data_IF_326313926849
#
_entry.id   IF_326313926849
#
_cell.length_a   1.000
_cell.length_b   1.000
_cell.length_c   1.000
_cell.angle_alpha   90.00
_cell.angle_beta   90.00
_cell.angle_gamma   90.00
#
_symmetry.space_group_name_H-M   'P 1'
#
loop_
_entity.id
_entity.type
_entity.pdbx_description
1 polymer ?
#
# COMPACT_ATOMS: atom_id res chain seq x y z
N UNK A 1 4.46 12.01 22.58
CA UNK A 1 3.71 12.11 21.41
C UNK A 1 4.64 11.11 20.39
N UNK A 2 4.01 10.33 19.48
CA UNK A 2 5.13 9.25 18.45
C UNK A 2 5.38 10.34 17.59
N UNK A 3 6.78 10.64 17.21
CA UNK A 3 7.02 11.00 16.05
C UNK A 3 6.03 10.81 14.82
N UNK A 4 5.79 11.74 14.19
CA UNK A 4 4.95 11.52 12.55
C UNK A 4 5.80 10.46 11.66
N UNK A 5 5.66 9.76 10.97
CA UNK A 5 5.94 9.03 10.23
C UNK A 5 4.88 9.21 8.98
N UNK A 6 6.37 9.37 7.75
CA UNK A 6 5.88 9.52 6.33
C UNK A 6 6.16 8.58 5.70
N UNK A 7 5.56 7.53 4.83
CA UNK A 7 5.42 6.11 3.74
C UNK A 7 5.72 7.11 2.47
N UNK A 8 6.07 6.60 1.15
CA UNK A 8 5.66 6.77 0.26
C UNK A 8 5.18 6.00 -1.11
N UNK A 9 4.84 5.97 -1.81
CA UNK A 9 4.40 4.40 -2.93
C UNK A 9 5.90 4.51 -3.79
N UNK A 10 6.34 3.77 -4.32
CA UNK A 10 7.03 3.63 -5.85
C UNK A 10 6.77 3.30 -6.79
N UNK A 11 6.64 3.51 -7.95
CA UNK A 11 5.96 3.47 -9.33
C UNK A 11 6.00 2.46 -9.96
N UNK A 12 5.80 1.07 -8.95
CA UNK A 12 5.99 -0.21 -9.55
C UNK A 12 4.79 -0.61 -10.96
N UNK A 13 3.23 -0.22 -10.38
CA UNK A 13 2.55 -0.48 -11.34
C UNK A 13 1.40 0.66 -12.02
N UNK A 14 2.17 1.83 -12.44
CA UNK A 14 1.50 3.18 -12.53
C UNK A 14 1.04 3.51 -13.76
N UNK A 15 2.10 3.05 -15.22
CA UNK A 15 2.13 3.15 -15.87
C UNK A 15 1.18 2.65 -17.03
N UNK A 16 0.29 3.48 -17.52
CA UNK A 16 -0.70 3.62 -18.84
C UNK A 16 -1.74 4.21 -17.61
N UNK A 17 -2.29 4.09 -16.28
CA UNK A 17 -3.29 4.25 -15.35
C UNK A 17 -2.88 5.72 -14.72
N UNK A 18 -1.50 5.74 -14.20
CA UNK A 18 -1.82 7.17 -13.68
C UNK A 18 -0.72 7.86 -14.11
N UNK A 19 0.61 7.32 -14.90
CA UNK A 19 1.33 7.98 -15.74
C UNK A 19 1.72 7.37 -17.21
N UNK A 20 2.34 8.12 -17.73
CA UNK A 20 2.62 7.57 -19.12
C UNK A 20 3.38 6.59 -19.44
N UNK A 21 3.16 5.90 -19.90
CA UNK A 21 4.03 4.71 -20.24
C UNK A 21 5.32 4.68 -20.52
N UNK A 22 6.65 4.29 -20.13
CA UNK A 22 7.79 4.48 -20.09
C UNK A 22 8.02 5.47 -19.12
N UNK A 23 7.23 5.81 -18.27
CA UNK A 23 7.19 6.41 -17.08
C UNK A 23 8.61 6.20 -16.14
N UNK A 24 8.61 5.48 -15.60
CA UNK A 24 10.34 4.80 -14.98
C UNK A 24 10.47 2.87 -15.79
N UNK A 25 12.01 3.34 -16.13
CA UNK A 25 12.50 2.08 -15.96
C UNK A 25 12.86 1.42 -14.69
N UNK A 26 13.45 0.00 -14.55
CA UNK A 26 13.69 -0.45 -13.18
C UNK A 26 14.62 0.31 -12.71
N UNK A 27 15.64 0.59 -13.12
CA UNK A 27 16.43 1.69 -11.99
C UNK A 27 16.39 2.79 -11.82
N UNK A 28 15.33 3.58 -12.32
CA UNK A 28 14.59 4.31 -11.99
C UNK A 28 13.54 4.50 -10.77
N UNK A 29 12.72 3.27 -10.59
CA UNK A 29 12.19 2.62 -9.50
C UNK A 29 12.91 2.82 -8.21
N UNK A 30 14.37 1.91 -8.75
CA UNK A 30 14.88 1.77 -7.85
C UNK A 30 15.76 3.08 -7.37
N UNK A 31 15.72 4.18 -7.95
CA UNK A 31 16.44 5.71 -7.32
C UNK A 31 15.48 5.94 -6.45
N UNK A 32 14.02 5.98 -6.93
CA UNK A 32 13.15 6.34 -6.38
C UNK A 32 13.06 5.78 -4.71
N UNK A 33 13.61 4.45 -4.46
CA UNK A 33 13.88 3.91 -2.95
C UNK A 33 14.87 4.90 -2.34
N UNK A 34 16.04 4.64 -3.21
CA UNK A 34 16.93 5.13 -3.16
C UNK A 34 16.89 6.96 -2.40
N UNK A 35 16.14 7.36 -3.31
CA UNK A 35 15.84 8.77 -2.86
C UNK A 35 14.65 9.13 -1.65
N UNK A 36 14.16 8.11 -1.58
CA UNK A 36 12.87 7.69 -0.10
C UNK A 36 13.75 7.74 1.09
N UNK A 37 14.80 6.64 0.93
CA UNK A 37 15.59 6.77 1.88
C UNK A 37 16.60 7.88 2.55
N UNK A 38 16.98 8.34 1.49
CA UNK A 38 17.77 10.38 1.59
C UNK A 38 17.22 11.13 2.70
N UNK A 39 15.85 11.22 1.81
CA UNK A 39 14.66 12.25 2.45
C UNK A 39 14.13 11.97 3.71
N UNK A 40 14.34 10.66 4.00
CA UNK A 40 13.78 10.45 5.71
C UNK A 40 12.47 9.34 5.45
N UNK A 41 11.86 8.93 4.12
CA UNK A 41 10.97 8.57 4.47
C UNK A 41 11.41 7.40 5.60
N UNK A 42 9.70 6.94 5.98
CA UNK A 42 9.69 5.37 6.75
C UNK A 42 10.00 4.23 6.08
N UNK A 43 9.23 4.19 4.88
CA UNK A 43 8.84 3.10 4.59
C UNK A 43 8.28 3.63 2.67
N UNK A 44 8.99 2.69 2.35
CA UNK A 44 8.39 2.53 0.29
C UNK A 44 7.79 1.61 0.39
N UNK A 45 6.33 1.65 -0.71
CA UNK A 45 5.37 0.83 -0.97
C UNK A 45 5.47 0.84 -2.21
N UNK A 46 5.35 -0.83 -2.61
CA UNK A 46 5.47 -1.21 -4.14
C UNK A 46 4.20 -1.50 -4.57
N UNK A 47 3.05 -1.06 -5.46
CA UNK A 47 1.64 -2.20 -5.73
C UNK A 47 1.86 -3.28 -6.75
N UNK A 48 0.61 -3.90 -6.99
CA UNK A 48 1.14 -5.19 -7.35
C UNK A 48 -0.09 -4.87 -8.38
N UNK A 49 -0.20 -5.37 -9.56
CA UNK A 49 -1.04 -5.59 -10.66
C UNK A 49 -0.38 -6.57 -11.61
N UNK A 50 -1.46 -7.45 -12.13
CA UNK A 50 -0.18 -8.39 -13.34
C UNK A 50 -0.97 -8.05 -14.94
N UNK A 51 -2.43 -7.20 -15.30
CA UNK A 51 -2.41 -7.44 -16.57
C UNK A 51 -3.40 -5.88 -16.35
N UNK A 52 -2.88 -5.03 -17.59
CA UNK A 52 -4.06 -4.17 -17.67
C UNK A 52 -5.52 -4.84 -18.03
N UNK A 53 -6.92 -3.91 -17.68
CA UNK A 53 -8.02 -4.65 -17.50
C UNK A 53 -8.66 -3.41 -18.18
N UNK A 54 -9.97 -3.64 -18.78
CA UNK A 54 -11.03 -2.50 -19.45
C UNK A 54 -11.05 -1.23 -18.37
N UNK A 55 -11.30 -1.53 -16.93
CA UNK A 55 -11.26 -0.53 -16.14
C UNK A 55 -9.79 0.29 -15.40
N UNK A 56 -8.94 -0.14 -15.61
CA UNK A 56 -7.48 0.37 -15.96
C UNK A 56 -7.54 1.55 -16.62
N UNK A 57 -8.55 1.52 -17.95
CA UNK A 57 -8.41 2.49 -18.79
C UNK A 57 -6.85 2.28 -19.83
N UNK A 58 -6.01 1.56 -19.63
CA UNK A 58 -4.85 1.11 -20.29
C UNK A 58 -5.20 1.03 -21.92
N UNK A 59 -5.20 1.39 -23.18
CA UNK A 59 -5.46 1.56 -24.30
C UNK A 59 -4.25 0.45 -24.80
N UNK A 60 -5.04 -0.66 -25.86
CA UNK A 60 -4.55 -1.92 -26.21
C UNK A 60 -3.18 -1.51 -27.14
N UNK A 61 -2.76 -0.31 -27.65
CA UNK A 61 -1.42 -0.09 -28.26
C UNK A 61 -0.76 0.41 -26.81
N UNK A 62 -1.09 0.43 -25.68
CA UNK A 62 0.18 0.95 -24.61
C UNK A 62 0.60 -0.34 -23.87
N UNK A 63 1.83 -0.14 -24.19
CA UNK A 63 2.59 -1.73 -23.08
C UNK A 63 3.43 -0.94 -21.91
N UNK A 64 2.52 -1.31 -20.90
CA UNK A 64 2.70 -0.12 -19.48
C UNK A 64 4.21 -1.61 -18.68
N UNK A 65 5.07 -1.17 -18.25
CA UNK A 65 5.70 -1.41 -17.53
C UNK A 65 5.55 -1.43 -16.09
N UNK A 66 4.90 -2.83 -15.70
CA UNK A 66 4.45 -3.36 -14.24
C UNK A 66 5.52 -4.03 -13.80
N UNK A 67 5.64 -3.67 -12.55
CA UNK A 67 6.86 -4.97 -12.24
C UNK A 67 6.08 -5.55 -10.87
N UNK A 68 6.66 -6.83 -10.58
CA UNK A 68 6.01 -7.15 -9.76
C UNK A 68 6.85 -7.15 -8.43
N UNK A 69 5.46 -7.03 -7.26
CA UNK A 69 6.45 -6.08 -6.23
C UNK A 69 7.48 -7.03 -5.11
N UNK A 70 6.79 -8.17 -5.24
CA UNK A 70 8.03 -8.74 -4.18
C UNK A 70 9.68 -9.06 -4.81
N UNK A 71 9.57 -8.96 -5.93
CA UNK A 71 10.90 -9.15 -6.68
C UNK A 71 11.15 -7.70 -6.25
N UNK A 72 11.05 -6.24 -6.68
CA UNK A 72 11.24 -5.38 -6.93
C UNK A 72 12.12 -5.14 -5.61
N UNK A 73 11.12 -5.34 -4.67
CA UNK A 73 11.26 -4.68 -3.14
C UNK A 73 12.67 -6.02 -2.70
N UNK A 74 12.83 -7.13 -3.33
CA UNK A 74 14.26 -7.37 -3.01
C UNK A 74 15.12 -6.81 -3.42
N UNK A 75 14.95 -6.26 -4.91
CA UNK A 75 16.25 -5.89 -5.17
C UNK A 75 16.52 -4.37 -4.21
N UNK A 76 15.11 -3.53 -4.27
CA UNK A 76 15.71 -2.42 -3.42
C UNK A 76 16.16 -2.50 -2.10
N UNK A 77 15.71 -4.22 -1.18
CA UNK A 77 16.77 -4.64 0.02
C UNK A 77 17.76 -4.23 -0.19
N UNK A 78 18.41 -5.11 -1.04
CA UNK A 78 19.96 -4.83 -1.31
C UNK A 78 20.65 -3.47 -1.75
N UNK A 79 19.48 -2.69 -2.12
CA UNK A 79 20.06 -1.32 -2.11
C UNK A 79 20.09 -0.08 -1.42
N UNK A 80 19.63 -0.54 -0.08
CA UNK A 80 19.09 0.22 0.91
C UNK A 80 19.46 0.05 2.31
N UNK A 81 19.50 0.22 3.20
CA UNK A 81 19.99 0.10 4.40
C UNK A 81 18.71 0.04 5.69
N UNK A 82 18.16 1.61 5.59
CA UNK A 82 17.11 1.89 6.61
C UNK A 82 15.36 1.97 6.53
N UNK A 83 15.34 2.26 5.16
CA UNK A 83 14.04 2.28 4.41
C UNK A 83 13.41 0.94 4.50
N UNK A 84 12.39 0.99 5.14
CA UNK A 84 11.05 0.38 5.38
C UNK A 84 10.33 -0.27 4.10
N UNK A 85 10.15 -1.90 3.48
CA UNK A 85 9.60 -2.01 2.47
C UNK A 85 8.76 -2.71 2.08
N UNK A 86 7.57 -2.19 1.94
CA UNK A 86 6.18 -2.34 1.83
C UNK A 86 5.42 -2.87 0.72
N UNK A 87 4.56 -4.06 0.71
CA UNK A 87 3.53 -4.24 -0.19
C UNK A 87 2.39 -3.10 -0.33
N UNK A 88 2.20 -2.52 -1.14
CA UNK A 88 0.48 -1.85 -1.09
C UNK A 88 -0.14 -2.07 -2.30
N UNK A 89 -0.47 -2.69 -2.06
CA UNK A 89 -0.89 -4.55 -1.58
C UNK A 89 -0.93 -5.67 -2.51
N UNK A 90 -0.28 -6.41 -1.47
CA UNK A 90 -0.25 -8.51 -2.22
C UNK A 90 -1.35 -8.38 -2.32
N UNK A 91 -2.35 -8.86 -3.92
CA UNK A 91 -3.42 -9.38 -4.28
C UNK A 91 -3.37 -10.44 -3.80
N UNK A 92 -4.03 -11.44 -2.73
CA UNK A 92 -3.99 -12.55 -2.26
C UNK A 92 -4.89 -13.76 -2.90
N UNK A 93 -5.59 -13.10 -3.59
CA UNK A 93 -6.20 -13.96 -4.65
C UNK A 93 -5.72 -14.70 -6.14
N UNK A 94 -4.59 -13.96 -6.30
CA UNK A 94 -3.53 -14.51 -7.46
C UNK A 94 -2.90 -15.28 -6.75
N UNK A 95 -2.40 -15.70 -5.71
CA UNK A 95 -1.19 -16.55 -5.28
C UNK A 95 -1.37 -17.20 -4.06
N UNK A 96 -0.59 -17.95 -4.16
CA UNK A 96 -0.45 -19.47 -3.47
C UNK A 96 -0.21 -19.00 -2.21
N UNK A 97 -0.80 -19.05 -0.90
CA UNK A 97 -0.96 -18.70 0.77
C UNK A 97 0.57 -19.72 1.36
N UNK A 98 0.95 -20.53 0.84
CA UNK A 98 2.64 -21.20 1.08
C UNK A 98 3.37 -20.29 0.60
N UNK A 99 3.24 -20.01 -0.96
CA UNK A 99 4.65 -19.90 -1.62
C UNK A 99 4.73 -18.24 -1.24
N UNK A 100 3.54 -17.61 -0.88
CA UNK A 100 3.91 -16.18 -0.41
C UNK A 100 4.25 -16.10 1.18
N UNK A 101 3.87 -17.12 1.77
CA UNK A 101 4.93 -17.18 3.40
C UNK A 101 6.00 -17.25 3.39
N UNK A 102 6.27 -18.16 2.49
CA UNK A 102 8.26 -18.57 1.86
C UNK A 102 8.52 -17.27 1.43
N UNK A 103 8.15 -16.34 0.31
CA UNK A 103 8.82 -15.04 -0.36
C UNK A 103 8.56 -14.17 1.10
N UNK A 104 7.38 -13.88 1.68
CA UNK A 104 7.24 -12.94 2.72
C UNK A 104 8.35 -13.26 3.92
N UNK A 105 9.11 -14.33 4.21
CA UNK A 105 9.78 -14.68 5.29
C UNK A 105 11.67 -14.46 4.54
N UNK A 106 11.28 -15.18 3.41
CA UNK A 106 12.51 -14.57 2.66
C UNK A 106 13.13 -13.29 2.51
N UNK A 107 11.78 -12.45 1.71
CA UNK A 107 12.52 -11.10 2.22
C UNK A 107 12.58 -10.44 2.90
N UNK A 108 12.01 -10.44 4.18
CA UNK A 108 11.85 -10.07 6.11
C UNK A 108 13.22 -10.05 6.31
N UNK A 109 14.17 -11.66 5.97
CA UNK A 109 15.20 -12.24 5.98
C UNK A 109 16.29 -10.85 5.02
N UNK A 110 16.13 -10.89 3.65
CA UNK A 110 16.96 -10.20 2.83
C UNK A 110 17.05 -8.65 3.51
N UNK A 111 15.89 -8.43 4.12
CA UNK A 111 15.95 -7.03 4.31
C UNK A 111 16.42 -6.59 5.27
N UNK A 112 16.61 -7.64 6.92
CA UNK A 112 17.04 -7.62 7.77
C UNK A 112 16.04 -6.72 9.10
N UNK A 113 14.87 -7.62 8.56
CA UNK A 113 13.48 -7.11 9.47
C UNK A 113 12.85 -5.89 9.07
N UNK A 114 13.33 -5.76 7.47
CA UNK A 114 12.41 -3.82 6.80
C UNK A 114 11.44 -4.34 6.51
N UNK A 115 10.75 -5.62 6.39
CA UNK A 115 9.49 -6.39 5.03
C UNK A 115 8.38 -5.45 6.06
N UNK A 116 7.30 -5.17 5.27
CA UNK A 116 5.99 -4.89 5.65
C UNK A 116 4.78 -5.46 4.73
N UNK A 117 4.27 -6.56 5.14
CA UNK A 117 3.56 -7.68 3.87
C UNK A 117 2.24 -6.78 4.80
N UNK A 118 1.87 -5.99 3.15
CA UNK A 118 0.54 -5.38 2.87
C UNK A 118 -0.35 -6.12 2.25
N UNK A 119 -1.68 -6.67 2.35
CA UNK A 119 -1.83 -7.46 1.84
C UNK A 119 -3.92 -6.72 1.40
N UNK A 120 -4.44 -7.39 0.84
CA UNK A 120 -5.87 -7.25 0.16
C UNK A 120 -6.48 -7.98 -0.85
N UNK A 121 -7.69 -7.34 -1.56
CA UNK A 121 -8.37 -8.63 -2.62
C UNK A 121 -8.12 -7.83 -3.66
N UNK A 122 -7.42 -6.56 -4.11
CA UNK A 122 -6.93 -6.28 -5.73
C UNK A 122 -8.83 -5.38 -5.88
N UNK A 123 -8.38 -4.12 -6.23
CA UNK A 123 -9.46 -3.33 -7.09
C UNK A 123 -10.19 -3.68 -7.94
N UNK A 124 -9.57 -4.61 -9.14
CA UNK A 124 -10.64 -4.90 -10.51
C UNK A 124 -11.23 -6.01 -10.54
N UNK A 125 -12.77 -6.27 -10.45
CA UNK A 125 -12.79 -7.76 -10.55
C UNK A 125 -12.87 -8.14 -11.97
N UNK A 126 -12.32 -7.66 -13.11
CA UNK A 126 -11.88 -7.94 -14.49
C UNK A 126 -10.96 -8.80 -14.08
N UNK A 127 -9.64 -8.17 -13.75
CA UNK A 127 -8.14 -8.63 -13.53
C UNK A 127 -8.38 -9.97 -12.93
N UNK A 128 -9.36 -9.88 -11.57
CA UNK A 128 -9.26 -11.33 -11.13
C UNK A 128 -9.68 -12.46 -11.87
N UNK A 129 -10.37 -12.42 -12.91
CA UNK A 129 -11.65 -13.11 -13.54
C UNK A 129 -10.73 -13.34 -14.89
N UNK A 130 -9.40 -12.54 -15.27
CA UNK A 130 -8.21 -12.43 -16.33
C UNK A 130 -7.53 -13.64 -15.54
N UNK A 131 -6.91 -13.16 -14.77
CA UNK A 131 -5.92 -13.91 -13.93
C UNK A 131 -5.96 -15.29 -13.26
N UNK A 132 -6.82 -15.06 -12.75
CA UNK A 132 -7.55 -16.72 -11.71
C UNK A 132 -8.71 -16.98 -12.27
N UNK A 133 -9.24 -17.60 -13.57
CA UNK A 133 -10.35 -17.86 -14.17
C UNK A 133 -10.53 -18.99 -13.37
N UNK A 134 -9.75 -20.38 -13.05
CA UNK A 134 -10.07 -21.35 -12.31
C UNK A 134 -10.73 -20.99 -11.08
N UNK A 135 -10.67 -19.71 -10.11
CA UNK A 135 -11.46 -18.79 -8.71
C UNK A 135 -12.35 -18.49 -9.31
N UNK A 136 -12.80 -18.37 -10.45
CA UNK A 136 -13.91 -17.39 -10.98
C UNK A 136 -15.05 -17.27 -10.09
N UNK A 137 -15.28 -18.38 -9.99
CA UNK A 137 -16.61 -18.26 -8.77
C UNK A 137 -16.44 -18.38 -7.20
N UNK A 138 -14.41 -17.81 -6.81
CA UNK A 138 -14.27 -17.84 -5.42
C UNK A 138 -14.98 -16.27 -5.16
N UNK A 139 -15.74 -16.73 -3.52
CA UNK A 139 -15.88 -15.43 -2.79
C UNK A 139 -14.78 -14.83 -2.44
N UNK A 140 -14.04 -14.10 -2.96
CA UNK A 140 -12.64 -13.05 -2.93
C UNK A 140 -12.38 -12.87 -1.40
N UNK A 141 -13.18 -12.11 -0.80
CA UNK A 141 -13.58 -12.02 0.86
C UNK A 141 -13.14 -13.42 2.04
N UNK A 142 -13.73 -14.42 1.99
CA UNK A 142 -13.68 -15.58 2.37
C UNK A 142 -12.25 -16.44 2.44
N UNK A 143 -12.20 -16.51 1.01
CA UNK A 143 -10.89 -16.86 0.56
C UNK A 143 -9.45 -15.95 0.96
N UNK A 144 -9.01 -14.52 0.78
CA UNK A 144 -8.49 -13.99 1.42
C UNK A 144 -8.28 -13.98 3.04
N UNK A 145 -9.24 -14.01 3.86
CA UNK A 145 -9.47 -14.46 5.02
C UNK A 145 -8.77 -15.68 5.82
N UNK A 146 -9.20 -16.88 4.99
CA UNK A 146 -8.33 -18.31 4.88
C UNK A 146 -6.91 -18.10 4.51
N UNK A 147 -6.61 -17.61 3.46
CA UNK A 147 -5.22 -17.38 3.54
C UNK A 147 -4.33 -16.27 4.00
N UNK A 148 -4.88 -15.22 4.59
CA UNK A 148 -4.35 -14.42 5.46
C UNK A 148 -4.18 -15.32 7.29
N UNK A 149 -4.43 -16.31 7.26
CA UNK A 149 -4.89 -17.09 8.18
C UNK A 149 -3.79 -18.40 8.36
N UNK A 150 -3.44 -19.07 7.05
CA UNK A 150 -2.85 -19.90 7.33
C UNK A 150 -1.14 -18.97 7.07
N UNK A 151 -1.04 -17.85 6.21
CA UNK A 151 0.13 -17.01 6.57
C UNK A 151 0.53 -16.35 7.87
N UNK A 152 -0.54 -16.34 8.47
CA UNK A 152 -0.36 -16.31 10.20
C UNK A 152 0.39 -17.47 10.63
N UNK A 153 -0.51 -18.31 10.68
CA UNK A 153 0.40 -19.72 11.27
C UNK A 153 1.49 -20.23 10.27
N UNK A 154 2.06 -20.17 9.19
CA UNK A 154 3.29 -20.37 8.78
C UNK A 154 4.48 -19.40 8.98
N UNK A 155 4.20 -18.31 9.20
CA UNK A 155 5.34 -17.22 9.45
C UNK A 155 5.20 -16.86 11.04
N UNK A 156 4.19 -17.65 11.88
CA UNK A 156 4.72 -17.92 13.42
C UNK A 156 6.30 -18.62 13.86
N UNK A 157 6.94 -17.89 14.21
CA UNK A 157 8.27 -18.59 14.41
C UNK A 157 7.87 -19.83 15.37
N UNK A 158 7.12 -19.94 16.63
CA UNK A 158 7.07 -20.71 17.60
C UNK A 158 6.29 -22.14 16.66
N UNK A 159 6.05 -22.03 15.57
CA UNK A 159 4.85 -23.15 14.95
C UNK A 159 5.95 -24.06 14.11
N UNK A 160 5.60 -24.84 14.44
CA UNK A 160 6.15 -26.39 13.43
C UNK A 160 5.48 -26.88 12.14
N UNK A 161 5.16 -27.68 12.09
CA UNK A 161 4.33 -27.55 10.83
C UNK A 161 3.09 -27.76 11.02
N UNK A 162 2.64 -26.92 10.12
CA UNK A 162 0.79 -26.40 9.88
C UNK A 162 0.59 -27.37 8.73
N UNK A 163 -0.75 -27.61 9.17
CA UNK A 163 -2.68 -28.17 8.78
C UNK A 163 -3.26 -27.49 8.83
N UNK A 164 -3.95 -27.44 7.58
CA UNK A 164 -4.92 -26.20 7.56
C UNK A 164 -6.24 -27.17 6.58
N UNK A 165 -7.37 -27.08 6.80
CA UNK A 165 -8.85 -27.82 6.00
C UNK A 165 -9.60 -26.70 5.66
N UNK A 166 -9.82 -25.56 4.37
CA UNK A 166 -10.29 -24.47 4.14
C UNK A 166 -11.26 -25.16 3.01
N UNK A 167 -12.05 -23.71 2.47
CA UNK A 167 -12.73 -24.00 1.34
C UNK A 167 -11.61 -23.79 0.07
N UNK A 168 -11.06 -22.86 0.64
CA UNK A 168 -9.58 -21.89 -0.39
C UNK A 168 -8.48 -22.78 -0.47
N UNK A 169 -8.06 -22.77 0.73
CA UNK A 169 -6.75 -23.76 0.90
C UNK A 169 -6.82 -24.76 2.04
N UNK A 170 -5.74 -25.48 1.20
CA UNK A 170 -5.80 -27.23 2.09
C UNK A 170 -4.24 -27.27 1.77
N UNK A 171 -3.84 -27.18 3.27
CA UNK A 171 -2.49 -28.17 3.41
C UNK A 171 -2.04 -28.83 4.38
N UNK A 172 -1.29 -29.66 4.51
CA UNK A 172 -0.95 -30.32 5.28
C UNK A 172 0.89 -30.68 5.77
N UNK A 173 0.87 -30.43 7.21
CA UNK A 173 1.93 -31.09 7.65
C UNK A 173 3.44 -30.03 6.59
N UNK A 174 2.79 -29.07 6.54
CA UNK A 174 4.09 -27.97 5.97
C UNK A 174 4.58 -27.18 7.09
N UNK A 175 6.03 -27.79 6.67
CA UNK A 175 7.22 -26.57 7.81
C UNK A 175 7.66 -25.99 6.69
N UNK A 176 7.44 -24.56 7.71
CA UNK A 176 8.07 -23.32 7.10
C UNK A 176 9.18 -22.49 7.41
N UNK A 177 10.55 -23.01 6.52
CA UNK A 177 11.98 -22.45 7.07
C UNK A 177 12.62 -21.62 5.51
N UNK A 178 13.32 -20.72 6.11
CA UNK A 178 13.33 -20.22 7.14
C UNK A 178 11.91 -19.29 7.83
N UNK A 179 11.84 -18.62 8.86
CA UNK A 179 11.21 -17.91 9.91
C UNK A 179 11.33 -16.73 9.85
N UNK A 180 10.71 -15.46 9.44
CA UNK A 180 10.84 -14.24 9.48
C UNK A 180 11.69 -13.37 10.89
N UNK A 181 12.65 -12.94 10.45
CA UNK A 181 13.70 -11.91 11.49
C UNK A 181 12.41 -11.12 12.67
N UNK A 182 10.82 -10.60 12.07
CA UNK A 182 10.11 -9.74 12.69
C UNK A 182 9.29 -10.83 13.26
N UNK A 183 8.87 -10.56 14.45
CA UNK A 183 7.84 -11.66 14.90
C UNK A 183 6.77 -10.73 15.86
N UNK A 184 5.86 -10.63 15.67
CA UNK A 184 5.14 -11.16 14.18
C UNK A 184 5.38 -10.15 12.55
N UNK A 185 5.82 -10.78 11.98
CA UNK A 185 5.89 -10.19 10.74
C UNK A 185 4.96 -9.33 10.49
N UNK A 186 4.60 -7.81 10.01
CA UNK A 186 4.07 -6.88 10.23
C UNK A 186 2.83 -7.23 9.13
N UNK A 187 1.49 -7.30 9.05
CA UNK A 187 0.32 -7.66 8.17
C UNK A 187 -0.32 -6.34 8.24
N UNK A 188 -0.16 -5.61 7.36
CA UNK A 188 -0.87 -3.92 6.57
C UNK A 188 -2.25 -4.29 5.56
N UNK A 189 -3.35 -4.18 6.02
CA UNK A 189 -4.51 -5.03 5.36
C UNK A 189 -5.48 -3.65 4.97
N UNK A 190 -5.97 -3.40 3.60
CA UNK A 190 -6.63 -2.47 3.44
C UNK A 190 -8.43 -2.89 4.42
N UNK A 191 -8.77 -1.31 5.21
CA UNK A 191 -9.94 -2.22 5.71
C UNK A 191 -11.36 -1.27 5.26
N UNK A 192 -11.99 -1.43 4.21
CA UNK A 192 -13.10 -0.26 3.80
C UNK A 192 -14.42 -0.88 3.80
N UNK A 193 -14.81 -2.15 4.07
CA UNK A 193 -15.62 -2.83 4.59
C UNK A 193 -15.50 -3.11 5.48
N UNK A 194 -17.06 -3.96 6.42
CA UNK A 194 -16.89 -4.33 7.65
C UNK A 194 -16.54 -5.74 8.08
N UNK A 195 -16.26 -6.37 6.54
CA UNK A 195 -15.90 -7.37 6.67
C UNK A 195 -13.74 -7.56 6.83
N UNK A 196 -13.76 -6.55 6.06
CA UNK A 196 -12.22 -6.47 6.21
C UNK A 196 -11.73 -5.65 7.37
N UNK A 197 -12.84 -4.68 7.91
CA UNK A 197 -12.42 -4.25 9.45
C UNK A 197 -12.24 -5.39 9.74
N UNK A 198 -12.87 -6.90 10.21
CA UNK A 198 -12.92 -7.79 11.25
C UNK A 198 -11.46 -8.30 10.91
N UNK A 199 -11.09 -8.40 9.34
CA UNK A 199 -9.80 -9.06 9.28
C UNK A 199 -8.63 -8.47 9.34
N UNK A 200 -8.68 -7.21 9.65
CA UNK A 200 -8.05 -6.44 10.45
C UNK A 200 -7.53 -6.77 11.84
N UNK A 201 -8.83 -6.81 12.49
CA UNK A 201 -8.39 -6.92 13.63
C UNK A 201 -8.33 -8.45 14.20
N UNK A 202 -8.44 -9.75 13.82
CA UNK A 202 -8.37 -10.84 13.84
C UNK A 202 -6.60 -10.93 13.34
N UNK A 203 -6.48 -10.80 12.24
CA UNK A 203 -5.32 -10.65 12.01
C UNK A 203 -4.28 -9.99 11.55
N UNK A 204 -5.03 -8.66 11.28
CA UNK A 204 -3.67 -7.07 10.80
C UNK A 204 -2.37 -7.21 11.99
N UNK A 205 -1.83 -6.33 11.81
CA UNK A 205 -0.67 -5.20 12.90
C UNK A 205 -1.39 -3.57 12.34
N UNK A 206 -1.54 -3.12 11.14
CA UNK A 206 -1.97 -2.01 10.68
C UNK A 206 -3.25 -2.24 9.52
N UNK A 207 -4.12 -1.13 9.78
CA UNK A 207 -5.26 -0.40 9.04
C UNK A 207 -4.72 0.28 7.94
N UNK A 208 -4.81 -0.04 6.90
CA UNK A 208 -4.52 0.98 5.47
C UNK A 208 -5.96 1.74 5.23
N UNK A 209 -6.32 3.11 5.19
CA UNK A 209 -6.84 3.62 4.91
C UNK A 209 -7.16 5.39 4.17
N UNK A 210 -7.93 5.59 3.10
CA UNK A 210 -7.93 7.23 3.28
C UNK A 210 -7.79 7.87 3.99
N UNK A 211 -7.05 8.64 3.90
CA UNK A 211 -6.35 10.05 5.26
C UNK A 211 -7.51 10.54 5.80
N UNK A 212 -8.57 10.91 5.13
CA UNK A 212 -9.88 11.59 5.56
C UNK A 212 -10.91 10.71 6.40
N UNK A 213 -11.15 9.27 6.50
CA UNK A 213 -11.61 8.10 6.84
C UNK A 213 -10.65 7.81 8.53
N UNK A 214 -9.39 8.65 8.36
CA UNK A 214 -8.49 7.41 9.14
C UNK A 214 -9.21 6.95 10.57
N UNK A 215 -9.22 8.47 11.15
CA UNK A 215 -9.76 8.34 12.61
C UNK A 215 -10.92 7.57 12.55
N UNK A 216 -11.91 7.94 12.00
CA UNK A 216 -13.17 6.99 11.64
C UNK A 216 -13.20 5.35 11.81
N UNK A 217 -11.99 5.05 10.88
CA UNK A 217 -11.65 3.98 10.60
C UNK A 217 -11.45 2.93 11.82
N UNK A 218 -10.60 3.78 12.57
CA UNK A 218 -9.65 3.86 14.02
C UNK A 218 -10.75 3.98 14.43
N UNK A 219 -11.63 4.18 14.97
CA UNK A 219 -12.84 3.93 16.09
C UNK A 219 -13.61 2.47 15.79
N UNK A 220 -13.48 2.26 14.62
CA UNK A 220 -14.80 1.32 14.22
C UNK A 220 -13.81 0.29 14.42
N UNK A 221 -12.11 0.24 14.19
CA UNK A 221 -11.36 -1.01 14.13
C UNK A 221 -11.72 -1.76 15.77
N UNK A 222 -11.02 -0.36 16.65
CA UNK A 222 -10.99 -0.35 18.22
C UNK A 222 -12.65 -1.63 18.41
N UNK A 223 -13.61 -1.14 18.38
CA UNK A 223 -14.33 -1.88 18.61
C UNK A 223 -14.72 -3.17 18.12
N UNK A 224 -14.34 -3.40 17.15
CA UNK A 224 -14.23 -5.05 16.46
C UNK A 224 -12.83 -5.15 16.80
N UNK A 225 -11.47 -5.07 17.00
CA UNK A 225 -10.23 -5.41 17.73
C UNK A 225 -10.74 -5.75 19.48
N UNK A 226 -11.31 -5.14 19.96
CA UNK A 226 -12.18 -5.75 21.80
C UNK A 226 -12.71 -7.14 21.57
N UNK A 227 -13.60 -7.14 20.27
CA UNK A 227 -14.54 -8.21 20.29
C UNK A 227 -13.55 -9.46 20.09
N UNK A 228 -12.36 -9.82 19.35
CA UNK A 228 -11.37 -10.38 19.25
C UNK A 228 -10.26 -10.31 20.84
N UNK A 229 -10.51 -9.93 21.98
CA UNK A 229 -9.36 -9.26 22.84
C UNK A 229 -8.48 -8.68 22.76
N UNK A 230 -8.41 -8.10 21.49
CA UNK A 230 -7.51 -7.16 21.63
C UNK A 230 -7.67 -5.56 21.73
N UNK A 231 -6.41 -4.93 21.86
CA UNK A 231 -6.35 -3.46 22.56
C UNK A 231 -6.12 -2.83 21.06
N UNK A 232 -6.82 -1.31 20.71
CA UNK A 232 -6.09 -0.57 19.41
C UNK A 232 -4.91 0.01 19.36
N UNK A 233 -4.51 -0.07 20.34
CA UNK A 233 -2.85 0.58 20.20
C UNK A 233 -1.89 -0.78 19.85
N UNK A 234 -2.48 -1.97 19.63
CA UNK A 234 -1.91 -2.62 19.20
C UNK A 234 -1.24 -2.59 17.67
N UNK A 235 -2.30 -1.68 17.03
CA UNK A 235 -2.92 -1.29 15.77
C UNK A 235 -2.23 -0.21 15.35
N UNK A 236 -1.29 -0.16 13.91
CA UNK A 236 -0.84 1.14 13.60
C UNK A 236 -2.15 1.38 12.25
N UNK A 237 -1.95 2.93 12.23
CA UNK A 237 -3.31 3.13 11.19
C UNK A 237 -2.34 3.84 10.07
N UNK A 238 -2.17 3.39 8.65
CA UNK A 238 -1.59 4.19 7.71
C UNK A 238 -2.45 4.71 6.89
N UNK A 239 -2.91 6.18 7.57
CA UNK A 239 -3.45 7.37 6.05
C UNK A 239 -3.02 7.80 4.69
N UNK A 240 -3.59 7.15 4.19
CA UNK A 240 -3.10 7.76 2.38
C UNK A 240 -3.98 8.34 2.01
N UNK A 241 -3.47 8.99 1.30
CA UNK A 241 -3.21 10.58 0.58
C UNK A 241 -2.83 10.33 -0.98
N UNK A 242 -2.97 11.18 -1.98
CA UNK A 242 -2.60 11.96 -2.97
C UNK A 242 -1.94 13.38 -2.87
N UNK A 243 -0.28 13.23 -3.35
CA UNK A 243 0.14 14.61 -3.40
C UNK A 243 0.50 15.33 -4.58
N UNK A 244 0.00 16.61 -4.64
CA UNK A 244 0.84 17.61 -5.99
C UNK A 244 0.75 18.77 -4.74
N UNK A 245 1.60 19.29 -4.85
CA UNK A 245 2.23 20.51 -4.24
C UNK A 245 2.94 21.21 -5.58
N UNK A 246 2.20 22.87 -5.16
CA UNK A 246 2.40 24.20 -5.85
C UNK A 246 1.91 25.23 -5.70
N UNK A 247 2.63 26.24 -6.06
CA UNK A 247 2.89 27.86 -5.49
C UNK A 247 1.58 28.56 -5.26
N UNK A 248 0.60 27.43 -5.68
CA UNK A 248 -1.30 28.24 -4.78
C UNK A 248 -2.16 26.75 -4.72
N UNK A 249 -2.75 26.93 -4.20
CA UNK A 249 -3.73 25.88 -4.26
C UNK A 249 -4.93 26.19 -5.96
N UNK A 250 -4.83 27.19 -6.34
CA UNK A 250 -5.23 27.42 -7.85
C UNK A 250 -4.46 26.39 -8.61
N UNK A 251 -3.03 27.13 -8.72
CA UNK A 251 -2.06 26.04 -9.52
C UNK A 251 -1.98 24.55 -9.10
N UNK A 252 -1.97 23.97 -8.14
CA UNK A 252 -2.22 22.57 -7.66
C UNK A 252 -3.21 22.27 -8.24
N UNK A 253 -4.30 22.52 -8.27
CA UNK A 253 -5.39 22.30 -8.48
C UNK A 253 -6.04 21.92 -10.36
N UNK A 254 -5.45 22.93 -10.69
CA UNK A 254 -5.24 22.87 -12.35
C UNK A 254 -4.26 21.98 -12.75
N UNK A 255 -3.22 22.16 -12.16
CA UNK A 255 -1.97 20.75 -12.45
C UNK A 255 -2.46 19.49 -12.03
N UNK A 256 -3.09 19.24 -11.29
CA UNK A 256 -4.00 18.16 -10.68
C UNK A 256 -5.22 17.38 -11.94
N UNK A 257 -5.86 18.58 -12.21
CA UNK A 257 -7.02 18.44 -13.26
C UNK A 257 -5.92 17.96 -14.78
N UNK A 258 -5.02 18.51 -15.19
CA UNK A 258 -4.36 18.19 -16.24
C UNK A 258 -3.70 17.19 -16.31
N UNK A 259 -3.32 16.36 -15.23
CA UNK A 259 -2.25 15.32 -14.95
C UNK A 259 -3.05 14.11 -15.52
N UNK A 260 -2.30 12.92 -16.12
CA UNK A 260 -2.89 11.78 -16.73
C UNK A 260 -3.67 11.49 -15.49
N UNK A 261 -3.33 11.39 -14.17
CA UNK A 261 -3.82 10.62 -13.33
C UNK A 261 -5.19 11.38 -12.24
N UNK A 262 -5.32 13.13 -12.93
CA UNK A 262 -6.64 13.53 -12.94
C UNK A 262 -7.54 12.76 -13.72
N UNK A 263 -6.98 13.23 -14.95
CA UNK A 263 -7.66 12.49 -16.34
C UNK A 263 -8.41 11.09 -16.07
N UNK A 264 -7.67 9.97 -15.42
CA UNK A 264 -8.34 9.06 -14.83
C UNK A 264 -9.23 9.28 -13.85
N UNK A 265 -9.42 9.74 -12.55
CA UNK A 265 -9.95 10.19 -11.93
C UNK A 265 -11.17 11.06 -12.25
N UNK A 266 -11.65 11.46 -13.60
CA UNK A 266 -12.54 12.07 -13.79
C UNK A 266 -13.30 10.79 -14.79
N UNK A 267 -12.49 9.73 -14.96
CA UNK A 267 -13.52 9.26 -16.26
C UNK A 267 -13.92 8.11 -15.00
N UNK A 268 -13.36 7.93 -14.00
CA UNK A 268 -14.19 7.40 -12.87
C UNK A 268 -15.27 7.59 -12.67
N UNK A 269 -15.62 9.14 -13.18
CA UNK A 269 -16.85 9.55 -12.38
C UNK A 269 -16.64 10.31 -10.98
N UNK A 270 -15.82 10.59 -10.78
CA UNK A 270 -15.46 11.42 -9.53
C UNK A 270 -15.31 12.89 -9.53
N UNK A 271 -15.97 13.46 -8.95
CA UNK A 271 -15.97 15.01 -8.42
C UNK A 271 -14.64 15.39 -8.07
N UNK A 272 -13.90 15.99 -9.20
CA UNK A 272 -13.02 16.57 -9.24
C UNK A 272 -12.36 17.30 -7.79
N UNK A 273 -13.00 18.23 -7.43
CA UNK A 273 -13.43 19.63 -7.15
C UNK A 273 -13.45 18.95 -5.37
N UNK A 274 -14.46 18.01 -5.17
CA UNK A 274 -14.16 17.15 -3.83
C UNK A 274 -13.08 16.49 -3.78
N UNK A 275 -12.92 15.98 -4.46
CA UNK A 275 -11.66 14.77 -4.36
C UNK A 275 -10.01 15.56 -4.19
N UNK A 276 -9.88 16.74 -5.19
CA UNK A 276 -9.13 17.79 -5.17
C UNK A 276 -8.45 18.12 -3.48
N UNK A 277 -10.00 18.48 -2.89
CA UNK A 277 -9.93 18.99 -1.50
C UNK A 277 -9.58 18.15 -0.60
N UNK A 278 -9.99 16.57 -0.61
CA UNK A 278 -10.50 16.08 0.31
C UNK A 278 -8.45 14.83 0.02
N UNK A 279 -7.98 15.85 -0.24
CA UNK A 279 -6.43 15.14 -0.65
C UNK A 279 -4.88 16.09 -0.11
N UNK A 280 -3.97 15.53 -0.45
CA UNK A 280 -2.67 16.59 0.00
C UNK A 280 -2.47 17.14 -1.59
N UNK A 281 -3.16 17.97 -1.85
CA UNK A 281 -3.23 19.18 -3.39
C UNK A 281 -3.51 20.64 -2.48
N UNK A 282 -2.43 21.57 -3.18
CA UNK A 282 -2.12 22.45 -2.62
C UNK A 282 -0.90 23.10 -2.49
N UNK A 283 -0.64 24.11 -1.31
CA UNK A 283 0.96 24.74 -0.94
C UNK A 283 1.04 23.98 -0.14
N UNK A 284 2.31 23.49 0.34
CA UNK A 284 3.02 22.80 1.60
C UNK A 284 2.38 23.40 2.70
N UNK A 285 2.41 24.55 2.77
CA UNK A 285 1.41 25.36 4.25
C UNK A 285 -0.05 24.61 4.56
N UNK A 286 -1.07 24.76 3.26
CA UNK A 286 -2.19 23.90 3.30
C UNK A 286 -2.17 22.55 3.14
N UNK A 287 -1.24 21.86 2.77
CA UNK A 287 -1.02 20.44 3.22
C UNK A 287 -0.84 20.14 4.40
N UNK A 288 0.17 20.38 5.21
CA UNK A 288 0.61 20.92 6.54
C UNK A 288 -0.40 20.70 7.39
N UNK A 289 -1.40 21.92 6.96
CA UNK A 289 -2.24 22.29 7.76
C UNK A 289 -3.47 20.92 7.87
N UNK A 290 -3.20 19.95 6.44
CA UNK A 290 -4.58 18.76 6.36
C UNK A 290 -4.25 17.99 7.19
N UNK A 291 -2.54 17.68 7.19
CA UNK A 291 -2.32 16.30 8.27
C UNK A 291 -2.04 16.82 9.31
N UNK A 292 -2.19 17.77 9.46
CA UNK A 292 -1.99 18.43 11.11
C UNK A 292 -3.13 18.29 11.63
N UNK A 293 -4.62 18.50 11.10
CA UNK A 293 -5.53 18.24 11.48
C UNK A 293 -6.17 17.08 11.79
N UNK A 294 -5.30 15.59 11.13
CA UNK A 294 -5.63 14.22 11.33
C UNK A 294 -4.60 14.12 12.69
N UNK A 295 -3.58 14.28 12.23
CA UNK A 295 -2.72 14.11 13.35
C UNK A 295 -3.10 14.35 14.85
N UNK A 296 -3.77 15.31 15.17
CA UNK A 296 -4.63 15.59 15.80
C UNK A 296 -6.11 14.73 16.71
N UNK A 297 -6.24 14.17 15.67
CA UNK A 297 -7.24 13.51 15.87
C UNK A 297 -6.41 11.47 16.39
N UNK A 298 -5.12 12.00 16.55
CA UNK A 298 -4.41 10.47 16.93
C UNK A 298 -3.88 9.66 15.65
N UNK A 299 -4.02 10.15 14.71
CA UNK A 299 -3.25 9.25 13.62
C UNK A 299 -1.58 10.07 13.17
N UNK A 300 -1.10 8.94 13.36
CA UNK A 300 0.73 9.56 13.52
C UNK A 300 1.73 8.88 12.13
N UNK A 301 0.71 8.18 11.01
CA UNK A 301 1.23 7.36 10.54
C UNK A 301 0.74 7.40 8.60
N UNK A 302 1.17 8.45 7.67
CA UNK A 302 0.68 8.96 6.53
C UNK A 302 1.56 8.05 5.37
N UNK A 303 0.89 8.11 4.18
CA UNK A 303 1.72 7.22 2.97
C UNK A 303 1.25 7.93 1.84
N UNK A 304 1.92 8.29 1.31
CA UNK A 304 1.75 9.02 -0.19
C UNK A 304 1.63 8.11 -1.28
N UNK A 305 0.19 7.65 -1.44
CA UNK A 305 0.17 6.76 -2.04
C UNK A 305 0.19 7.07 -3.53
N UNK A 306 0.11 8.17 -4.14
CA UNK A 306 0.02 8.65 -5.33
C UNK A 306 0.96 10.10 -5.29
N UNK A 307 1.99 9.84 -5.73
CA UNK A 307 2.66 11.44 -6.30
C UNK A 307 2.38 11.55 -7.70
N UNK A 308 1.28 12.76 -7.71
CA UNK A 308 0.36 13.40 -9.08
C UNK A 308 1.59 14.24 -9.79
N UNK A 309 2.15 13.44 -11.09
CA UNK A 309 3.03 14.01 -12.27
C UNK A 309 2.89 13.55 -13.18
N UNK A 310 3.94 14.03 -14.21
CA UNK A 310 3.34 12.74 -15.52
C UNK A 310 5.04 12.48 -15.93
N UNK A 311 6.09 12.95 -15.28
CA UNK A 311 7.53 12.81 -15.31
C UNK A 311 8.24 12.49 -14.06
N UNK A 312 9.19 11.39 -14.33
CA UNK A 312 9.88 11.34 -13.17
C UNK A 312 10.47 12.56 -12.47
N UNK A 313 11.29 12.99 -12.83
CA UNK A 313 11.84 14.70 -12.68
C UNK A 313 10.66 15.60 -11.55
N UNK A 314 9.48 15.44 -11.80
CA UNK A 314 8.27 15.96 -11.18
C UNK A 314 8.51 14.81 -9.97
N UNK A 315 7.84 14.29 -9.97
CA UNK A 315 7.69 12.55 -8.98
C UNK A 315 9.06 12.99 -7.89
N UNK A 316 10.16 13.34 -8.18
CA UNK A 316 10.97 13.46 -7.34
C UNK A 316 11.43 14.97 -6.69
N UNK A 317 10.48 15.72 -7.57
CA UNK A 317 10.67 17.75 -7.47
C UNK A 317 9.75 17.26 -6.17
N UNK A 318 8.29 16.73 -6.41
CA UNK A 318 7.08 16.63 -5.39
C UNK A 318 7.91 15.75 -4.24
N UNK A 319 8.54 14.42 -3.97
CA UNK A 319 9.05 13.64 -3.00
C UNK A 319 9.82 14.54 -1.80
N UNK A 320 11.18 15.56 -2.19
CA UNK A 320 11.83 16.91 -2.03
C UNK A 320 11.06 17.74 -1.32
N UNK A 321 10.22 18.41 -1.57
CA UNK A 321 9.11 19.30 -1.27
C UNK A 321 8.46 18.87 0.03
N UNK A 322 7.52 17.67 0.04
CA UNK A 322 7.04 17.28 0.82
C UNK A 322 7.84 16.94 1.99
N UNK A 323 8.98 16.41 1.55
CA UNK A 323 9.72 15.98 3.05
C UNK A 323 10.56 17.31 3.18
N UNK A 324 10.77 18.37 2.50
CA UNK A 324 11.77 19.15 2.91
C UNK A 324 10.94 20.87 3.58
N UNK A 325 9.27 21.09 2.63
CA UNK A 325 8.62 22.21 2.98
C UNK A 325 7.24 21.75 4.22
N UNK A 326 6.88 20.60 3.29
CA UNK A 326 5.22 19.80 4.59
C UNK A 326 5.69 19.55 6.06
N UNK A 327 6.69 18.37 6.08
CA UNK A 327 6.64 17.52 7.24
C UNK A 327 7.19 18.50 8.10
N UNK A 328 8.32 19.49 7.92
CA UNK A 328 8.64 19.74 9.10
C UNK A 328 7.72 21.39 9.63
N UNK A 329 6.56 21.43 9.07
CA UNK A 329 5.35 22.41 9.78
C UNK A 329 4.59 21.14 10.14
N UNK A 330 4.19 19.54 10.39
CA UNK A 330 3.47 19.08 10.82
C UNK A 330 4.08 18.40 11.77
N UNK A 331 3.57 19.50 13.35
CA UNK A 331 3.52 18.92 14.45
C UNK A 331 4.45 19.55 15.96
#
# INVERSE_FOLDING_TARGET
MSAVRFDIEIPTCREGVFVPCGFAAPDDVIECVKLAERLGYEAVWATDFLTPTPESGVRASESPSWYEPMITLAYAAAETSRVRLGTGIIILSYRDPVILAKQAATLDRLSKGRFLLGLGLGAWRSEFQAVAAWRGRAHRGRMAAEFTEVLRRLLDRGAGAVSFDGEYAGIRDVALDPKPVQDPLPFYMVGRSDDALDRVARFGNALMVPYGAAAERKAALAERAAAHGRAIDEFDVLAEGELLLAKSREAAAIAYRESRFGQYRARQGLDLDRHIAANWVGTPESVAEKIGAVVEQGIDHFNVLHVVGDTLDERFEQMRMFMDDVVPRVG
#
